data_IF_022192358737
#
_entry.id   IF_022192358737
#
_cell.length_a   1.000
_cell.length_b   1.000
_cell.length_c   1.000
_cell.angle_alpha   90.00
_cell.angle_beta   90.00
_cell.angle_gamma   90.00
#
_symmetry.space_group_name_H-M   'P 1'
#
loop_
_entity.id
_entity.type
_entity.pdbx_description
1 polymer ?
#
# COMPACT_ATOMS: atom_id res chain seq x y z
N UNK A 1 -18.48 -10.24 10.42
CA UNK A 1 -17.96 -10.60 9.19
C UNK A 1 -16.11 -10.53 9.13
N UNK A 2 -15.97 -11.52 8.79
CA UNK A 2 -14.07 -12.25 8.99
C UNK A 2 -12.96 -11.44 8.44
N UNK A 3 -13.45 -10.13 7.39
CA UNK A 3 -12.51 -9.36 7.26
C UNK A 3 -12.45 -8.34 8.42
N UNK A 4 -13.21 -8.06 9.06
CA UNK A 4 -13.25 -6.91 9.94
C UNK A 4 -12.92 -7.41 11.16
N UNK A 5 -12.91 -8.76 11.27
CA UNK A 5 -12.23 -9.34 12.59
C UNK A 5 -10.70 -9.48 12.61
N UNK A 6 -10.11 -9.77 11.43
CA UNK A 6 -8.75 -10.00 10.90
C UNK A 6 -8.69 -8.07 10.95
N UNK A 7 -9.38 -7.43 10.63
CA UNK A 7 -8.79 -5.77 10.69
C UNK A 7 -8.76 -4.99 12.16
N UNK A 8 -9.53 -5.60 12.97
CA UNK A 8 -10.23 -5.10 14.66
C UNK A 8 -8.66 -6.16 15.37
N UNK A 9 -8.72 -7.24 15.19
CA UNK A 9 -8.01 -8.30 15.76
C UNK A 9 -6.59 -7.76 15.57
N UNK A 10 -5.96 -7.23 14.66
CA UNK A 10 -4.53 -7.08 14.26
C UNK A 10 -4.28 -5.24 14.83
N UNK A 11 -5.25 -4.70 14.40
CA UNK A 11 -4.97 -3.42 14.69
C UNK A 11 -4.32 -2.74 15.62
N UNK A 12 -3.73 -2.64 16.69
CA UNK A 12 -2.88 -2.88 17.97
C UNK A 12 -1.75 -3.17 17.10
N UNK A 13 -1.33 -4.64 17.18
CA UNK A 13 0.38 -5.57 16.72
C UNK A 13 0.31 -4.06 15.10
N UNK A 14 -0.55 -4.18 14.50
CA UNK A 14 0.03 -3.05 13.46
C UNK A 14 0.61 -1.91 13.62
N UNK A 15 -0.02 -0.94 14.40
CA UNK A 15 0.18 -0.16 15.45
C UNK A 15 1.68 0.14 16.08
N UNK A 16 1.86 -0.79 16.43
CA UNK A 16 3.32 -1.40 17.55
C UNK A 16 4.40 -1.63 16.54
N UNK A 17 4.15 -2.46 15.41
CA UNK A 17 4.78 -2.80 14.34
C UNK A 17 5.46 -1.50 13.49
N UNK A 18 4.62 -0.55 13.52
CA UNK A 18 5.23 0.85 12.74
C UNK A 18 5.66 1.78 13.79
N UNK A 19 5.24 1.74 14.43
CA UNK A 19 6.25 2.15 16.00
C UNK A 19 7.60 1.78 16.14
N UNK A 20 7.88 -0.26 16.68
CA UNK A 20 9.35 -0.41 16.75
C UNK A 20 9.90 -0.13 15.21
N UNK A 21 9.44 -1.24 14.21
CA UNK A 21 10.24 -0.93 12.52
C UNK A 21 10.77 0.16 12.41
N UNK A 22 9.85 1.43 12.10
CA UNK A 22 9.77 2.69 11.14
C UNK A 22 9.69 3.86 12.51
N UNK A 23 10.21 3.06 13.91
CA UNK A 23 10.15 4.66 14.80
C UNK A 23 9.36 5.48 14.78
N UNK A 24 8.11 5.68 14.03
CA UNK A 24 6.83 6.56 13.95
C UNK A 24 6.23 6.81 15.39
N UNK A 25 6.50 7.98 15.43
CA UNK A 25 5.34 8.50 16.48
C UNK A 25 3.68 8.29 15.70
N UNK A 26 3.16 8.03 17.05
CA UNK A 26 2.15 7.63 16.61
C UNK A 26 1.21 7.56 18.08
N UNK A 27 1.43 8.26 19.14
CA UNK A 27 1.23 8.38 20.59
C UNK A 27 0.03 9.29 20.64
N UNK A 28 -0.45 10.36 20.17
CA UNK A 28 -1.51 10.90 20.17
C UNK A 28 -2.61 10.38 19.86
N UNK A 29 -3.67 10.65 20.28
CA UNK A 29 -5.21 9.57 19.77
C UNK A 29 -6.11 10.44 19.86
N UNK A 30 -7.18 10.09 19.05
CA UNK A 30 -8.09 10.89 18.82
C UNK A 30 -9.46 10.25 18.28
N UNK A 31 -11.03 10.62 18.77
CA UNK A 31 -11.79 9.82 18.92
C UNK A 31 -12.38 10.44 16.92
N UNK A 32 -12.78 10.14 16.44
CA UNK A 32 -13.82 10.43 15.17
C UNK A 32 -15.16 9.80 15.07
N UNK A 33 -15.62 10.29 14.28
CA UNK A 33 -17.37 10.23 14.58
C UNK A 33 -17.59 8.47 13.87
N UNK A 34 -18.30 8.23 14.83
CA UNK A 34 -18.95 6.92 14.65
C UNK A 34 -18.01 5.86 15.60
N UNK A 35 -17.15 6.39 16.06
CA UNK A 35 -16.20 5.76 17.54
C UNK A 35 -16.41 5.75 18.32
N UNK A 36 -16.97 4.70 19.57
CA UNK A 36 -17.16 4.61 20.65
C UNK A 36 -16.31 4.86 21.37
N UNK A 37 -14.99 5.31 21.15
CA UNK A 37 -13.70 5.95 22.14
C UNK A 37 -12.51 6.20 21.53
N UNK A 38 -11.57 7.37 21.69
CA UNK A 38 -10.57 7.41 21.04
C UNK A 38 -9.74 6.22 20.31
N UNK A 39 -9.31 6.44 18.80
CA UNK A 39 -8.61 5.08 18.71
C UNK A 39 -8.29 5.39 17.47
N UNK A 40 -8.13 6.36 17.27
CA UNK A 40 -7.05 7.33 15.68
C UNK A 40 -5.91 7.42 16.47
N UNK A 41 -4.65 6.91 15.85
CA UNK A 41 -3.33 7.26 16.24
C UNK A 41 -2.54 8.31 15.36
N UNK A 42 -2.05 9.62 15.81
CA UNK A 42 -1.43 10.44 14.74
C UNK A 42 -0.11 10.49 15.86
N UNK A 43 0.91 11.19 15.39
CA UNK A 43 2.47 11.82 15.56
C UNK A 43 1.87 13.67 15.88
N UNK A 44 2.64 14.29 16.54
CA UNK A 44 3.18 15.41 17.07
C UNK A 44 3.02 16.76 16.05
N UNK A 45 3.97 16.62 14.96
CA UNK A 45 3.91 17.28 13.70
C UNK A 45 3.48 17.13 12.52
N UNK A 46 3.50 16.35 12.28
CA UNK A 46 2.82 15.64 10.70
C UNK A 46 2.07 14.95 10.48
N UNK A 47 0.73 15.29 9.46
CA UNK A 47 -0.13 14.16 8.93
C UNK A 47 0.21 12.86 9.36
N UNK A 48 -0.16 12.13 9.78
CA UNK A 48 0.20 10.59 10.09
C UNK A 48 0.42 9.65 8.44
N UNK A 49 -0.53 10.21 7.36
CA UNK A 49 -0.40 9.39 6.57
C UNK A 49 0.67 9.58 5.56
N UNK A 50 1.28 10.85 5.21
CA UNK A 50 2.86 11.35 4.87
C UNK A 50 4.21 10.90 5.80
N UNK A 51 4.28 10.81 6.98
CA UNK A 51 5.13 10.10 7.69
C UNK A 51 5.23 8.81 7.69
N UNK A 52 4.15 7.74 8.10
CA UNK A 52 3.89 6.52 7.32
C UNK A 52 4.53 6.13 6.09
N UNK A 53 4.22 6.56 5.11
CA UNK A 53 4.36 6.76 4.04
C UNK A 53 5.72 6.61 3.22
N UNK A 54 6.24 7.74 3.76
CA UNK A 54 7.30 8.00 3.93
C UNK A 54 8.52 7.18 4.40
N UNK A 55 8.54 6.84 5.56
CA UNK A 55 9.12 5.83 6.17
C UNK A 55 9.70 4.54 5.80
N UNK A 56 8.22 4.09 5.49
CA UNK A 56 8.03 2.55 4.59
C UNK A 56 8.61 2.89 2.64
N UNK A 57 8.84 4.27 1.98
CA UNK A 57 9.30 4.40 1.12
C UNK A 57 10.85 4.33 1.52
N UNK A 58 11.23 4.89 2.34
CA UNK A 58 12.43 5.17 2.37
C UNK A 58 13.48 3.65 2.85
N UNK A 59 13.20 3.08 3.85
CA UNK A 59 13.16 1.71 3.55
C UNK A 59 13.22 0.93 2.45
N UNK A 60 11.96 0.84 1.49
CA UNK A 60 12.23 0.12 0.47
C UNK A 60 13.60 0.27 -0.95
N UNK A 61 13.79 2.00 -0.59
CA UNK A 61 14.63 2.60 -0.92
C UNK A 61 16.13 1.96 -0.63
N UNK A 62 16.44 2.10 0.51
CA UNK A 62 17.87 1.76 1.82
C UNK A 62 18.23 0.24 1.09
N UNK A 63 16.57 -0.75 1.15
CA UNK A 63 17.03 -2.10 0.89
C UNK A 63 16.89 -1.97 -0.86
N UNK A 64 16.84 -1.36 -1.68
CA UNK A 64 17.48 -1.43 -3.56
C UNK A 64 18.62 -0.36 -3.37
N UNK A 65 19.19 0.12 -2.69
CA UNK A 65 20.65 0.18 -3.02
C UNK A 65 21.39 -0.49 -2.61
N UNK A 66 21.15 -1.74 -1.83
CA UNK A 66 22.01 -2.47 -1.23
C UNK A 66 21.69 -4.10 -1.88
N UNK A 67 20.64 -4.02 -2.27
CA UNK A 67 20.63 -5.75 -2.98
C UNK A 67 19.35 -5.49 -4.13
N UNK A 68 19.05 -6.41 -4.55
CA UNK A 68 18.34 -6.75 -5.89
C UNK A 68 16.84 -6.82 -5.10
N UNK A 69 16.81 -7.35 -3.96
CA UNK A 69 15.38 -8.29 -3.53
C UNK A 69 14.43 -6.98 -3.47
N UNK A 70 14.71 -5.64 -3.75
CA UNK A 70 13.33 -4.74 -4.00
C UNK A 70 14.00 -3.63 -4.85
N UNK A 71 12.60 -3.09 -5.61
CA UNK A 71 13.07 -2.44 -6.80
C UNK A 71 11.79 -1.26 -6.76
N UNK A 72 12.06 -0.33 -6.92
CA UNK A 72 10.80 1.02 -6.95
C UNK A 72 10.72 1.10 -8.59
N UNK A 73 9.89 0.37 -9.37
CA UNK A 73 9.60 1.76 -10.77
C UNK A 73 8.35 2.68 -10.52
N UNK A 74 8.85 3.84 -10.82
CA UNK A 74 7.84 4.83 -11.35
C UNK A 74 7.50 4.79 -12.20
N UNK A 75 6.42 5.77 -12.62
CA UNK A 75 6.04 6.40 -13.76
C UNK A 75 5.57 4.98 -14.49
N UNK A 76 5.68 3.71 -14.34
CA UNK A 76 5.07 2.47 -14.58
C UNK A 76 3.28 2.19 -14.42
N UNK A 77 2.69 1.96 -15.47
CA UNK A 77 1.34 1.64 -15.48
C UNK A 77 1.39 0.13 -15.16
N UNK A 78 0.51 -0.78 -14.72
CA UNK A 78 0.23 -2.54 -14.84
C UNK A 78 -1.34 -2.05 -15.77
N UNK A 79 -1.30 -2.81 -16.90
CA UNK A 79 -2.13 -2.75 -18.00
C UNK A 79 -3.08 -4.22 -17.83
N UNK A 80 -2.17 -5.44 -17.10
CA UNK A 80 -2.42 -6.72 -18.01
C UNK A 80 -2.06 -7.65 -16.55
N UNK A 81 -2.53 -8.57 -16.58
CA UNK A 81 -2.31 -9.54 -15.65
C UNK A 81 -1.91 -10.99 -16.47
N UNK A 82 -1.08 -11.48 -16.38
CA UNK A 82 -0.55 -12.63 -17.02
C UNK A 82 -1.10 -14.01 -15.96
N UNK A 83 -1.48 -14.83 -17.32
CA UNK A 83 -2.19 -16.36 -16.51
C UNK A 83 -1.43 -17.61 -17.71
N UNK A 84 -1.83 -18.42 -16.65
CA UNK A 84 -1.11 -20.13 -17.28
C UNK A 84 -1.99 -20.44 -17.90
N UNK A 85 -2.15 -21.74 -18.75
CA UNK A 85 -2.81 -22.77 -18.94
C UNK A 85 -4.29 -22.89 -17.95
N UNK A 86 -3.83 -22.46 -16.75
CA UNK A 86 -4.94 -23.26 -15.56
C UNK A 86 -5.32 -22.29 -15.26
N UNK A 87 -5.56 -20.49 -15.94
CA UNK A 87 -6.11 -19.48 -15.14
C UNK A 87 -5.36 -18.73 -14.08
N UNK A 88 -3.96 -19.33 -12.93
CA UNK A 88 -3.80 -19.18 -12.31
C UNK A 88 -3.11 -17.83 -12.89
N UNK A 89 -2.29 -16.64 -12.10
CA UNK A 89 -1.80 -15.65 -12.53
C UNK A 89 -0.64 -15.58 -11.77
N UNK A 90 0.24 -15.34 -12.71
CA UNK A 90 1.80 -15.56 -13.21
C UNK A 90 2.87 -14.55 -13.20
N UNK A 91 2.07 -13.37 -13.27
CA UNK A 91 2.58 -11.89 -13.26
C UNK A 91 1.80 -10.76 -14.25
N UNK A 92 2.34 -10.03 -14.47
CA UNK A 92 1.70 -8.83 -14.99
C UNK A 92 2.75 -8.16 -16.12
N UNK A 93 1.99 -7.52 -17.01
CA UNK A 93 2.42 -6.70 -17.88
C UNK A 93 2.33 -5.05 -17.44
N UNK A 94 3.35 -3.82 -17.56
CA UNK A 94 3.60 -2.54 -17.13
C UNK A 94 3.73 -2.15 -18.44
N UNK A 95 3.07 -0.59 -18.59
CA UNK A 95 3.85 0.26 -19.38
C UNK A 95 4.89 1.33 -18.85
N UNK A 96 5.45 1.40 -19.30
CA UNK A 96 6.95 2.50 -19.27
C UNK A 96 7.82 3.34 -20.27
N UNK A 97 7.41 4.92 -20.30
CA UNK A 97 7.94 5.09 -21.43
C UNK A 97 7.60 4.74 -22.75
N UNK A 98 6.46 4.47 -22.92
CA UNK A 98 6.06 4.27 -24.48
C UNK A 98 6.41 2.87 -24.50
N UNK A 99 7.17 1.97 -23.54
CA UNK A 99 7.38 0.49 -24.03
C UNK A 99 6.58 -0.40 -22.84
N UNK A 100 6.39 -1.86 -23.40
CA UNK A 100 5.81 -2.72 -22.33
C UNK A 100 6.74 -3.68 -21.89
N UNK A 101 6.48 -4.21 -20.27
CA UNK A 101 7.55 -5.00 -19.92
C UNK A 101 6.70 -5.94 -19.58
N UNK A 102 7.44 -7.18 -19.04
CA UNK A 102 6.54 -7.96 -18.13
C UNK A 102 7.34 -8.58 -17.14
N UNK A 103 6.35 -8.46 -16.09
CA UNK A 103 6.72 -9.06 -14.54
C UNK A 103 6.21 -10.77 -14.01
N UNK A 104 7.13 -11.93 -13.86
CA UNK A 104 6.54 -13.05 -13.37
C UNK A 104 6.89 -13.08 -11.69
N UNK A 105 5.77 -13.89 -11.40
CA UNK A 105 5.57 -13.94 -10.05
C UNK A 105 4.25 -13.69 -9.27
N UNK A 106 4.28 -13.57 -8.13
CA UNK A 106 3.28 -13.63 -7.25
C UNK A 106 2.37 -11.97 -7.37
N UNK A 107 1.02 -11.74 -7.99
CA UNK A 107 0.92 -10.10 -8.40
C UNK A 107 -0.32 -9.62 -7.09
N UNK A 108 0.34 -8.76 -6.33
CA UNK A 108 -0.43 -8.32 -5.41
C UNK A 108 -1.07 -6.79 -5.80
N UNK A 109 -2.20 -6.53 -6.45
CA UNK A 109 -3.26 -4.95 -6.35
C UNK A 109 -3.15 -4.47 -5.45
N UNK A 110 -2.52 -3.53 -5.22
CA UNK A 110 -2.66 -2.46 -4.30
C UNK A 110 -2.97 -1.23 -4.57
N UNK A 111 -3.98 -0.81 -5.46
CA UNK A 111 -3.95 0.47 -6.61
C UNK A 111 -4.94 1.25 -6.13
N UNK A 112 -5.73 1.26 -4.98
CA UNK A 112 -6.34 2.36 -4.37
C UNK A 112 -7.86 2.41 -4.91
N UNK A 113 -8.63 3.38 -4.40
CA UNK A 113 -10.35 3.01 -4.86
C UNK A 113 -9.84 4.05 -5.99
N UNK A 114 -11.82 4.08 -6.47
CA UNK A 114 -11.74 4.38 -8.38
C UNK A 114 -12.38 6.52 -7.85
N UNK A 115 -12.18 6.85 -6.70
CA UNK A 115 -13.46 8.16 -6.02
C UNK A 115 -12.87 9.43 -6.66
N UNK A 116 -12.05 9.27 -7.58
CA UNK A 116 -11.51 10.10 -7.78
C UNK A 116 -11.44 10.36 -10.18
N UNK A 117 -12.32 9.10 -10.72
CA UNK A 117 -12.35 8.78 -11.85
C UNK A 117 -13.67 10.09 -11.92
N UNK A 118 -13.23 10.77 -12.91
CA UNK A 118 -14.58 11.59 -13.54
C UNK A 118 -14.20 11.20 -15.13
N UNK A 119 -13.42 10.25 -15.86
CA UNK A 119 -13.53 10.15 -16.98
C UNK A 119 -14.79 9.87 -17.72
N UNK A 120 -14.84 9.81 -18.71
CA UNK A 120 -16.51 9.52 -19.41
C UNK A 120 -16.73 8.05 -19.79
N UNK A 121 -15.74 7.63 -19.74
CA UNK A 121 -15.42 5.99 -19.63
C UNK A 121 -15.46 5.47 -18.18
N UNK A 122 -15.41 6.13 -16.79
CA UNK A 122 -15.95 5.47 -15.94
C UNK A 122 -16.96 4.37 -16.00
N UNK A 123 -16.37 3.49 -14.84
CA UNK A 123 -17.63 1.91 -14.67
C UNK A 123 -18.27 2.63 -13.91
N UNK A 124 -18.32 3.54 -13.11
CA UNK A 124 -19.72 4.85 -12.24
C UNK A 124 -20.20 6.11 -12.78
#
# INVERSE_FOLDING_TARGET
>A
PDVVKVLCGNSGADVDWLVEKFNLDLSLVARLGGHSAPRTHRGKERFPGMTITYALIQMVEKISEKTDRARIVTKARATKLLTNGDGACVGLVYEKGGMEFQEHGPVILATGGFGADFTQQSLL
#
